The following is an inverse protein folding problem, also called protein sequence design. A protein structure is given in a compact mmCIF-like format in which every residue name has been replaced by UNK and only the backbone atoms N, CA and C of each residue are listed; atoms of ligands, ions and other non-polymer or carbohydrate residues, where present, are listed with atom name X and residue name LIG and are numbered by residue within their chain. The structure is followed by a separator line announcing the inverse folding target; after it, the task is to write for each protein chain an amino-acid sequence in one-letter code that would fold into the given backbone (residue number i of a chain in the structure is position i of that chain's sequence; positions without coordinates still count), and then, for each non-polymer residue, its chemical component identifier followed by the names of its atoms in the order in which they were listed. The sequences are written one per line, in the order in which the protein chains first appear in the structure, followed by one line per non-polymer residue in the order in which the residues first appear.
data_IF_794980505539
#
_entry.id   IF_794980505539
#
_cell.length_a   1.000
_cell.length_b   1.000
_cell.length_c   1.000
_cell.angle_alpha   90.00
_cell.angle_beta   90.00
_cell.angle_gamma   90.00
#
_symmetry.space_group_name_H-M   'P 1'
#
loop_
_entity.id
_entity.type
_entity.pdbx_description
1 polymer ?
#
# COMPACT_ATOMS: atom_id res chain seq x y z
N UNK A 1 -20.61 -3.06 -15.84
CA UNK A 1 -19.61 -3.10 -15.29
C UNK A 1 -19.34 -2.45 -14.92
N UNK A 2 -18.79 -2.59 -14.53
CA UNK A 2 -17.83 -2.69 -14.36
C UNK A 2 -17.52 -2.13 -13.22
N UNK A 3 -17.45 -2.19 -12.55
CA UNK A 3 -16.29 -1.85 -11.76
C UNK A 3 -15.58 -1.70 -11.68
N UNK A 4 -14.98 -1.76 -11.43
CA UNK A 4 -14.02 -1.91 -11.67
C UNK A 4 -12.86 -1.57 -10.08
N UNK A 5 -13.04 -2.46 -9.28
CA UNK A 5 -11.83 -1.99 -8.45
C UNK A 5 -10.87 -2.75 -8.79
N UNK A 6 -9.52 -1.98 -7.67
CA UNK A 6 -8.03 -2.19 -7.96
C UNK A 6 -7.95 -3.46 -6.88
N UNK A 7 -6.64 -3.57 -7.28
CA UNK A 7 -6.08 -4.62 -6.86
C UNK A 7 -5.69 -4.60 -6.23
N UNK A 8 -5.35 -4.43 -4.33
CA UNK A 8 -4.61 -3.79 -3.11
C UNK A 8 -4.01 -4.81 -2.83
N UNK A 9 -2.90 -4.03 -2.69
CA UNK A 9 -1.82 -5.00 -1.44
C UNK A 9 -2.20 -4.75 -0.07
N UNK A 10 -2.15 -4.82 0.89
CA UNK A 10 -1.49 -3.88 2.31
C UNK A 10 -0.49 -5.09 3.18
N UNK A 11 0.50 -3.94 3.52
CA UNK A 11 1.60 -4.61 4.29
C UNK A 11 1.82 -3.76 5.21
N UNK A 12 1.63 -4.57 6.59
CA UNK A 12 1.34 -4.02 8.24
C UNK A 12 1.99 -5.37 8.72
N UNK A 13 2.67 -5.25 9.46
CA UNK A 13 2.76 -5.69 10.55
C UNK A 13 1.49 -6.03 12.09
N UNK A 14 0.61 -4.90 11.97
CA UNK A 14 -0.39 -5.20 12.75
C UNK A 14 -1.88 -5.72 12.26
N UNK A 15 -1.93 -6.94 12.76
CA UNK A 15 -3.06 -7.62 12.72
C UNK A 15 -4.49 -6.37 12.49
N UNK A 16 -4.60 -5.74 13.75
CA UNK A 16 -5.29 -4.57 13.74
C UNK A 16 -5.70 -3.82 11.96
N UNK A 17 -4.27 -3.47 11.84
CA UNK A 17 -4.47 -2.72 10.53
C UNK A 17 -4.90 -2.95 9.32
N UNK A 18 -4.39 -4.54 9.47
CA UNK A 18 -4.25 -5.39 8.23
C UNK A 18 -6.49 -5.45 7.65
N UNK A 19 -6.52 -5.78 8.97
CA UNK A 19 -8.03 -5.89 9.09
C UNK A 19 -8.96 -5.30 8.51
N UNK A 20 -8.30 -3.96 9.41
CA UNK A 20 -9.80 -2.77 9.02
C UNK A 20 -9.59 -2.22 7.75
N UNK A 21 -7.97 -2.11 7.03
CA UNK A 21 -7.87 -1.63 5.80
C UNK A 21 -8.52 -2.77 4.48
N UNK A 22 -8.71 -4.10 5.32
CA UNK A 22 -8.91 -4.88 4.44
C UNK A 22 -10.69 -4.76 4.17
N UNK A 23 -11.44 -4.78 5.80
CA UNK A 23 -12.74 -4.29 5.71
C UNK A 23 -13.33 -3.44 5.14
N UNK A 24 -12.72 -1.72 4.47
CA UNK A 24 -12.89 -0.75 4.60
C UNK A 24 -12.36 -0.76 2.47
N UNK A 25 -11.51 -1.67 2.21
CA UNK A 25 -11.18 -1.77 0.91
C UNK A 25 -12.26 -2.22 0.39
N UNK A 26 -12.53 -3.75 0.70
CA UNK A 26 -13.86 -4.52 0.62
C UNK A 26 -15.55 -3.76 0.04
N UNK A 27 -15.32 -3.00 1.09
CA UNK A 27 -16.42 -2.34 1.47
C UNK A 27 -16.43 -1.61 0.30
N UNK A 28 -15.74 -0.66 -0.25
CA UNK A 28 -15.21 0.07 -1.23
C UNK A 28 -15.11 -0.83 -2.74
N UNK A 29 -15.33 -1.86 -2.72
CA UNK A 29 -15.57 -2.66 -4.18
C UNK A 29 -14.39 -3.02 -4.37
N UNK A 30 -13.39 -2.91 -3.92
CA UNK A 30 -12.03 -3.85 -4.15
C UNK A 30 -11.71 -4.94 -3.51
N UNK A 31 -10.39 -5.55 -5.20
CA UNK A 31 -10.05 -6.87 -4.04
C UNK A 31 -8.48 -6.59 -3.55
N UNK A 32 -8.80 -6.95 -2.47
CA UNK A 32 -7.42 -7.35 -1.02
C UNK A 32 -6.81 -8.47 -0.93
N UNK A 33 -5.47 -7.90 -0.66
CA UNK A 33 -3.85 -9.34 -0.54
C UNK A 33 -3.47 -8.54 0.85
N UNK A 34 -2.99 -8.90 1.67
CA UNK A 34 -2.71 -9.04 2.96
C UNK A 34 -1.29 -9.69 2.85
N UNK A 35 -0.39 -8.76 3.56
CA UNK A 35 0.92 -9.18 3.71
C UNK A 35 1.31 -8.97 5.07
N UNK A 36 2.18 -9.31 5.91
CA UNK A 36 2.49 -9.39 7.59
C UNK A 36 3.90 -8.80 7.88
N UNK A 37 4.82 -8.79 5.99
CA UNK A 37 5.92 -8.14 6.59
C UNK A 37 6.82 -8.13 5.20
N UNK A 38 7.85 -7.20 4.99
CA UNK A 38 8.32 -6.91 3.90
C UNK A 38 8.68 -8.22 3.00
N UNK A 39 9.41 -9.33 3.66
CA UNK A 39 9.52 -10.76 2.89
C UNK A 39 8.10 -11.29 2.27
N UNK A 40 7.24 -11.37 3.03
CA UNK A 40 5.89 -11.90 2.60
C UNK A 40 5.16 -11.02 1.54
N UNK A 41 5.63 -9.71 2.09
CA UNK A 41 5.02 -9.14 0.21
C UNK A 41 5.80 -8.81 -0.85
N UNK A 42 7.34 -9.32 -0.39
CA UNK A 42 7.94 -9.53 -1.65
C UNK A 42 7.50 -10.46 -2.67
N UNK A 43 7.04 -11.55 -2.36
CA UNK A 43 6.57 -13.13 -2.52
C UNK A 43 4.98 -12.77 -3.25
N UNK A 44 4.36 -12.05 -2.17
CA UNK A 44 2.97 -11.70 -3.28
C UNK A 44 2.96 -10.47 -4.28
N UNK A 45 4.11 -9.80 -4.14
CA UNK A 45 3.33 -8.77 -5.16
C UNK A 45 4.10 -9.73 -6.24
N UNK A 46 4.38 -10.66 -6.72
CA UNK A 46 4.64 -11.35 -7.69
C UNK A 46 3.87 -12.03 -8.32
N UNK A 47 2.99 -12.57 -7.56
CA UNK A 47 2.12 -13.52 -7.99
C UNK A 47 1.13 -12.77 -7.93
N UNK A 48 0.61 -11.78 -7.24
CA UNK A 48 -1.03 -11.13 -7.14
C UNK A 48 -1.18 -9.89 -8.38
N UNK A 49 0.31 -9.34 -8.29
CA UNK A 49 0.57 -8.03 -9.57
C UNK A 49 -0.35 -7.31 -9.48
N UNK A 50 -0.21 -6.45 -8.00
CA UNK A 50 -1.28 -5.08 -7.49
C UNK A 50 -1.11 -4.14 -8.26
N UNK A 51 -2.49 -3.30 -8.29
CA UNK A 51 -2.44 -1.93 -9.02
C UNK A 51 -2.17 -0.74 -8.10
N UNK A 52 -1.85 -1.23 -6.79
CA UNK A 52 -1.71 -0.39 -5.59
C UNK A 52 -1.04 -0.97 -4.37
N UNK A 53 0.02 -0.05 -3.61
CA UNK A 53 0.33 -0.65 -2.73
C UNK A 53 0.46 -0.05 -1.59
N UNK A 54 -0.45 -0.03 -0.22
CA UNK A 54 -0.38 0.49 0.84
C UNK A 54 0.86 -0.38 1.99
N UNK A 55 2.03 0.39 2.32
CA UNK A 55 3.00 -0.74 3.22
C UNK A 55 3.57 0.13 4.60
N UNK A 56 3.95 -0.47 5.49
CA UNK A 56 3.84 0.23 6.55
C UNK A 56 5.43 0.45 6.79
N UNK A 57 5.66 1.39 7.43
CA UNK A 57 7.22 2.08 7.48
C UNK A 57 7.91 1.61 8.60
N UNK A 58 7.47 1.13 9.63
CA UNK A 58 7.80 0.56 11.03
C UNK A 58 7.39 -0.73 11.13
N UNK A 59 8.72 -1.95 10.53
CA UNK A 59 8.24 -3.87 10.33
C UNK A 59 9.75 -4.06 10.49
N UNK A 60 9.67 -4.96 11.30
CA UNK A 60 10.70 -6.02 11.93
C UNK A 60 11.39 -6.35 10.31
N UNK A 61 12.98 -6.54 10.78
CA UNK A 61 13.94 -7.01 9.60
C UNK A 61 13.31 -6.17 8.66
N UNK A 62 12.73 -6.00 7.72
CA UNK A 62 12.66 -5.07 6.70
C UNK A 62 11.65 -4.01 6.40
N UNK A 63 12.31 -2.56 6.93
CA UNK A 63 11.23 -1.95 6.90
C UNK A 63 10.59 -1.28 5.48
N UNK A 64 9.56 -0.44 6.08
CA UNK A 64 8.51 0.11 5.04
C UNK A 64 9.61 0.36 3.78
N UNK A 65 10.73 1.38 3.93
CA UNK A 65 11.47 2.27 3.07
C UNK A 65 11.90 1.16 2.00
N UNK A 66 12.77 -0.13 2.80
CA UNK A 66 13.29 -1.07 2.33
C UNK A 66 12.70 -1.94 1.35
N UNK A 67 11.14 -2.21 1.70
CA UNK A 67 10.27 -2.97 1.15
C UNK A 67 10.10 -2.27 -0.61
N UNK A 68 9.68 -1.24 0.08
CA UNK A 68 9.57 -0.03 -1.44
C UNK A 68 10.57 -0.17 -2.57
N UNK A 69 11.61 0.11 -2.04
CA UNK A 69 12.92 0.58 -2.76
C UNK A 69 12.84 -1.17 -3.33
N UNK A 70 12.90 -2.06 -2.88
CA UNK A 70 13.24 -3.47 -3.55
C UNK A 70 12.02 -3.64 -4.60
N UNK A 71 10.96 -2.99 -4.29
CA UNK A 71 9.50 -3.25 -4.99
C UNK A 71 9.64 -2.52 -6.06
N UNK A 72 10.02 -1.45 -6.42
CA UNK A 72 10.73 -0.41 -7.46
C UNK A 72 11.70 -0.83 -8.03
N UNK A 73 12.64 -1.39 -7.94
CA UNK A 73 13.76 -1.99 -8.37
C UNK A 73 13.50 -2.95 -9.55
N UNK A 74 12.46 -3.78 -9.68
CA UNK A 74 11.97 -4.79 -10.57
C UNK A 74 10.80 -3.67 -11.68
N UNK A 75 11.06 -4.07 -12.82
CA UNK A 75 10.76 -3.29 -13.81
C UNK A 75 9.19 -3.52 -13.85
N UNK A 76 8.89 -5.00 -13.41
CA UNK A 76 7.54 -5.36 -13.31
C UNK A 76 6.52 -4.48 -12.69
N UNK A 77 6.99 -3.79 -11.76
CA UNK A 77 6.67 -3.32 -10.47
C UNK A 77 7.06 -1.75 -10.28
N UNK A 78 7.82 -1.32 -11.35
CA UNK A 78 8.19 0.48 -11.06
C UNK A 78 7.32 1.04 -11.07
N UNK A 79 5.80 1.22 -11.78
CA UNK A 79 4.83 1.97 -11.91
C UNK A 79 4.05 1.64 -10.98
N UNK A 80 3.94 0.80 -10.37
CA UNK A 80 2.39 0.41 -9.09
C UNK A 80 2.82 1.66 -8.58
N UNK A 81 1.88 2.17 -7.50
CA UNK A 81 1.77 3.32 -7.02
C UNK A 81 2.05 2.90 -5.36
N UNK A 82 3.36 3.31 -4.77
CA UNK A 82 3.18 2.78 -3.18
C UNK A 82 2.96 3.63 -2.12
N UNK A 83 2.04 3.64 -1.67
CA UNK A 83 1.23 4.71 -0.17
C UNK A 83 1.72 4.39 0.93
N UNK A 84 2.59 4.87 1.56
CA UNK A 84 3.45 4.62 2.83
C UNK A 84 2.10 4.75 4.01
N UNK A 85 2.53 3.99 5.30
CA UNK A 85 1.55 3.80 6.07
C UNK A 85 2.54 4.37 7.60
N UNK A 86 2.20 5.41 7.96
CA UNK A 86 2.78 6.37 9.18
C UNK A 86 1.74 6.43 10.52
N UNK A 87 2.32 5.74 11.37
CA UNK A 87 2.20 6.12 12.44
C UNK A 87 1.30 7.35 13.04
N UNK A 88 0.94 7.74 14.04
CA UNK A 88 0.50 9.23 14.34
C UNK A 88 1.49 9.63 15.15
N UNK A 89 1.75 8.92 15.70
CA UNK A 89 3.15 9.19 16.74
C UNK A 89 4.80 9.10 15.89
N UNK A 90 4.68 8.54 14.61
CA UNK A 90 5.84 8.05 14.14
C UNK A 90 6.28 9.39 13.08
N UNK A 91 7.58 9.41 12.58
CA UNK A 91 7.86 10.59 11.80
C UNK A 91 8.20 9.94 10.54
N UNK A 92 7.79 10.09 9.36
CA UNK A 92 7.81 9.70 8.12
C UNK A 92 8.54 10.85 7.40
N UNK A 93 9.55 10.39 6.83
CA UNK A 93 10.89 11.19 5.90
C UNK A 93 10.11 11.18 4.65
N UNK A 94 9.61 12.46 4.26
CA UNK A 94 8.88 12.69 2.75
C UNK A 94 10.13 12.34 2.04
N UNK A 95 11.41 12.96 2.57
CA UNK A 95 12.45 12.87 1.26
C UNK A 95 12.76 11.26 0.85
N UNK A 96 12.99 10.96 2.43
CA UNK A 96 13.28 9.42 2.15
C UNK A 96 12.46 8.50 1.05
N UNK A 97 11.13 8.64 1.07
CA UNK A 97 10.01 7.70 0.64
C UNK A 97 9.82 8.23 -0.56
N UNK A 98 9.95 9.85 -0.84
CA UNK A 98 10.29 10.02 -2.42
C UNK A 98 11.37 9.23 -3.36
N UNK A 99 12.63 9.17 -2.32
CA UNK A 99 13.77 8.17 -2.73
C UNK A 99 13.54 6.88 -2.72
N UNK A 100 13.02 6.15 -2.51
CA UNK A 100 12.64 5.41 -2.48
C UNK A 100 11.27 4.98 -3.32
N UNK A 101 10.45 5.66 -3.69
CA UNK A 101 9.72 5.46 -5.04
C UNK A 101 8.68 5.53 -4.12
N UNK A 102 8.39 5.73 -3.33
CA UNK A 102 6.65 6.02 -2.87
C UNK A 102 6.19 7.51 -3.25
N UNK A 103 4.69 7.32 -3.91
CA UNK A 103 3.68 8.21 -4.13
C UNK A 103 3.06 8.95 -3.39
N UNK A 104 2.86 8.69 -1.83
CA UNK A 104 2.10 9.39 -1.01
C UNK A 104 2.17 8.56 0.25
N UNK A 105 1.72 8.75 1.36
CA UNK A 105 1.92 8.58 2.63
C UNK A 105 0.19 8.38 3.27
N UNK A 106 -0.15 7.48 4.26
CA UNK A 106 -1.33 7.88 4.93
C UNK A 106 -1.09 7.93 6.39
N UNK A 107 -1.71 8.30 7.35
CA UNK A 107 -1.66 8.00 8.92
C UNK A 107 -2.34 7.30 9.18
N UNK A 108 -1.77 6.56 10.10
CA UNK A 108 -2.75 5.44 10.58
C UNK A 108 -2.89 6.01 12.04
N UNK A 109 -3.83 6.08 12.82
CA UNK A 109 -5.07 5.02 12.12
C UNK A 109 -6.12 6.09 11.40
N UNK A 110 -6.03 5.35 9.84
CA UNK A 110 -6.78 6.20 8.94
C UNK A 110 -8.31 5.66 9.39
N UNK A 111 -9.29 6.25 8.43
CA UNK A 111 -10.90 6.30 8.35
C UNK A 111 -10.83 5.86 7.00
N UNK A 112 -12.39 5.03 6.93
CA UNK A 112 -13.19 4.33 5.61
C UNK A 112 -12.75 5.44 4.54
N UNK A 113 -13.13 6.84 4.79
CA UNK A 113 -13.23 7.98 4.03
C UNK A 113 -11.68 7.77 3.39
N UNK A 114 -10.97 8.24 4.45
CA UNK A 114 -9.30 8.96 3.97
C UNK A 114 -8.42 7.21 3.28
N UNK A 115 -9.01 6.38 3.27
CA UNK A 115 -8.28 5.35 2.61
C UNK A 115 -8.84 4.82 1.44
N UNK A 116 -10.40 5.20 1.60
CA UNK A 116 -11.00 4.68 -0.06
C UNK A 116 -10.61 6.10 -0.95
N UNK A 117 -10.38 7.12 -0.35
CA UNK A 117 -10.43 8.22 -1.28
C UNK A 117 -8.52 8.45 -1.60
N UNK A 118 -7.86 8.03 -0.99
CA UNK A 118 -6.64 7.29 -1.67
C UNK A 118 -6.19 6.62 -2.80
N UNK A 119 -7.11 5.67 -2.60
CA UNK A 119 -7.48 4.44 -3.57
C UNK A 119 -8.16 5.23 -4.98
N UNK A 120 -9.41 6.09 -4.68
CA UNK A 120 -9.90 6.69 -5.67
C UNK A 120 -9.07 7.57 -6.58
N UNK A 121 -8.12 8.25 -5.64
CA UNK A 121 -6.66 9.29 -6.40
C UNK A 121 -6.03 8.28 -7.26
N UNK A 122 -5.86 7.46 -6.46
CA UNK A 122 -4.79 6.11 -7.76
C UNK A 122 -5.54 5.67 -8.92
N UNK A 123 -6.81 5.66 -8.40
CA UNK A 123 -7.62 4.84 -9.60
C UNK A 123 -7.84 5.70 -11.35
N UNK A 124 -7.85 6.96 -10.58
CA UNK A 124 -8.09 8.10 -11.90
C UNK A 124 -6.63 8.42 -12.15
N UNK A 125 -5.59 8.02 -11.34
CA UNK A 125 -4.44 8.40 -12.36
C UNK A 125 -3.84 7.32 -13.11
N UNK A 126 -4.41 5.96 -13.13
CA UNK A 126 -4.00 5.28 -13.95
C UNK A 126 -5.67 4.94 -15.02
N UNK A 127 -6.30 5.30 -14.66
CA UNK A 127 -7.12 5.75 -15.94
C UNK A 127 -8.67 4.71 -15.68
N UNK A 128 -8.32 3.93 -14.62
CA UNK A 128 -9.00 2.97 -14.07
C UNK A 128 -10.65 4.18 -13.25
N UNK A 129 -11.55 4.00 -13.83
CA UNK A 129 -12.96 4.23 -12.97
C UNK A 129 -13.70 3.58 -13.08
#
# INVERSE_FOLDING_TARGET
MSTTGMKVLVIDDSNTIRRSAEIFLKQGGHEVVLAEDGFDALAKVSDYQPDLIFCDILMPRLDGYQTCAIIKRNARFASVPIVMLSSKDGVFDKARGRMVGSQDYLTKPFTKDQLLQTVKQFAAQQGVM
#
